data_IF_314723961768
#
_entry.id   IF_314723961768
#
_cell.length_a   1.000
_cell.length_b   1.000
_cell.length_c   1.000
_cell.angle_alpha   90.00
_cell.angle_beta   90.00
_cell.angle_gamma   90.00
#
_symmetry.space_group_name_H-M   'P 1'
#
loop_
_entity.id
_entity.type
_entity.pdbx_description
1 polymer ?
#
# COMPACT_ATOMS: atom_id res chain seq x y z
N UNK A 1 -20.94 -2.69 -4.27
CA UNK A 1 -21.92 -1.58 -3.84
C UNK A 1 -21.06 -0.58 -2.75
N UNK A 2 -21.74 0.32 -2.40
CA UNK A 2 -21.62 1.21 -1.45
C UNK A 2 -22.87 0.67 0.08
N UNK A 3 -22.15 0.90 0.61
CA UNK A 3 -23.43 0.30 2.08
C UNK A 3 -23.60 1.82 2.89
N UNK A 4 -24.57 1.48 3.53
CA UNK A 4 -25.38 2.74 3.93
C UNK A 4 -24.18 3.28 4.94
N UNK A 5 -23.62 2.83 6.02
CA UNK A 5 -22.76 3.48 7.36
C UNK A 5 -21.57 3.95 6.46
N UNK A 6 -21.17 3.77 4.89
CA UNK A 6 -20.23 4.61 4.41
C UNK A 6 -20.21 5.58 3.17
N UNK A 7 -21.65 5.83 3.63
CA UNK A 7 -22.18 7.21 2.47
C UNK A 7 -21.60 8.18 3.24
N UNK A 8 -22.15 8.42 4.59
CA UNK A 8 -21.47 9.77 5.23
C UNK A 8 -19.94 10.16 4.80
N UNK A 9 -18.61 8.67 5.05
CA UNK A 9 -17.59 8.82 4.75
C UNK A 9 -17.26 9.46 3.76
N UNK A 10 -17.90 8.78 2.68
CA UNK A 10 -17.41 8.92 1.17
C UNK A 10 -17.56 10.16 0.68
N UNK A 11 -18.76 10.77 1.12
CA UNK A 11 -19.16 12.04 0.58
C UNK A 11 -18.26 12.79 1.33
N UNK A 12 -18.27 13.04 2.74
CA UNK A 12 -17.33 14.50 2.93
C UNK A 12 -15.80 14.05 3.21
N UNK A 13 -15.47 12.69 2.28
CA UNK A 13 -14.06 12.84 1.93
C UNK A 13 -13.95 13.13 0.24
N UNK A 14 -14.60 12.86 -0.42
CA UNK A 14 -15.05 14.08 -1.29
C UNK A 14 -15.43 15.22 -1.60
N UNK A 15 -15.46 16.36 -0.34
CA UNK A 15 -16.10 17.67 -0.41
C UNK A 15 -17.44 17.74 -0.50
N UNK A 16 -18.09 16.75 -0.94
CA UNK A 16 -19.65 16.97 -1.28
C UNK A 16 -20.65 17.32 0.48
N UNK A 17 -21.65 18.58 0.03
CA UNK A 17 -22.40 19.20 0.90
C UNK A 17 -23.42 18.03 1.51
N UNK A 18 -24.49 17.66 2.15
CA UNK A 18 -25.41 17.21 2.24
C UNK A 18 -26.56 17.62 1.37
N UNK A 19 -26.63 18.87 1.19
CA UNK A 19 -27.29 19.72 0.40
C UNK A 19 -27.17 19.40 -1.12
N UNK A 20 -26.51 19.31 -1.50
CA UNK A 20 -25.56 19.14 -3.27
C UNK A 20 -25.97 17.47 -2.95
N UNK A 21 -26.05 16.31 -2.35
CA UNK A 21 -26.11 14.97 -2.66
C UNK A 21 -27.43 14.66 -2.79
N UNK A 22 -27.91 15.76 -1.57
CA UNK A 22 -29.78 15.21 -1.37
C UNK A 22 -30.61 16.29 -3.06
N UNK A 23 -30.36 17.03 -2.92
CA UNK A 23 -30.39 17.89 -4.27
C UNK A 23 -30.07 17.07 -5.74
N UNK A 24 -29.28 16.09 -5.68
CA UNK A 24 -28.79 15.02 -7.21
C UNK A 24 -29.47 13.67 -6.69
N UNK A 25 -30.19 13.19 -5.79
CA UNK A 25 -30.75 12.08 -5.85
C UNK A 25 -32.39 12.30 -5.33
N UNK A 26 -32.09 13.75 -5.73
CA UNK A 26 -34.10 14.00 -5.36
C UNK A 26 -34.91 13.90 -3.91
N UNK A 27 -33.86 13.78 -2.73
CA UNK A 27 -34.56 13.74 -1.41
C UNK A 27 -34.53 15.50 -1.04
N UNK A 28 -35.08 15.28 0.55
CA UNK A 28 -34.84 16.09 1.17
C UNK A 28 -33.48 16.12 2.42
N UNK A 29 -32.66 16.78 2.89
CA UNK A 29 -31.40 17.10 3.14
C UNK A 29 -31.58 16.27 4.63
N UNK A 30 -32.92 16.59 5.03
CA UNK A 30 -33.56 16.04 6.06
C UNK A 30 -33.61 14.42 6.39
N UNK A 31 -34.22 13.97 5.15
CA UNK A 31 -33.88 12.62 5.09
C UNK A 31 -32.64 11.75 4.91
N UNK A 32 -31.85 12.72 3.70
CA UNK A 32 -30.24 11.80 3.67
C UNK A 32 -29.79 12.11 4.90
N UNK A 33 -29.56 13.37 6.13
CA UNK A 33 -29.03 13.19 7.04
C UNK A 33 -29.86 11.83 8.44
N UNK A 34 -30.87 11.56 8.00
CA UNK A 34 -31.61 10.27 9.07
C UNK A 34 -30.66 9.07 8.51
N UNK A 35 -30.71 9.30 7.22
CA UNK A 35 -29.87 7.83 6.68
C UNK A 35 -28.62 7.75 6.55
N UNK A 36 -27.68 9.14 7.10
CA UNK A 36 -26.44 9.03 7.09
C UNK A 36 -26.12 8.36 8.77
N UNK A 37 -26.90 9.35 10.04
CA UNK A 37 -27.39 8.54 10.80
C UNK A 37 -27.29 7.33 10.81
N UNK A 38 -27.86 6.55 9.98
CA UNK A 38 -28.77 4.92 10.64
C UNK A 38 -30.36 5.02 11.30
N UNK A 39 -30.43 6.17 11.40
CA UNK A 39 -31.69 6.56 11.86
C UNK A 39 -33.03 6.28 10.69
N UNK A 40 -33.10 5.78 9.65
CA UNK A 40 -33.38 5.55 8.53
C UNK A 40 -32.64 4.62 7.63
N UNK A 41 -33.41 3.06 7.56
CA UNK A 41 -32.65 2.48 6.27
C UNK A 41 -32.86 2.89 5.14
N UNK A 42 -32.12 2.39 4.39
CA UNK A 42 -31.84 2.72 2.81
C UNK A 42 -32.11 1.61 2.10
N UNK A 43 -33.09 1.70 1.27
CA UNK A 43 -33.43 0.83 0.32
C UNK A 43 -32.18 0.23 -0.92
N UNK A 44 -31.76 -0.61 -1.62
CA UNK A 44 -30.85 -1.01 -2.75
C UNK A 44 -31.19 0.00 -3.68
N UNK A 45 -32.41 0.52 -4.27
CA UNK A 45 -32.76 1.36 -4.97
C UNK A 45 -32.37 2.71 -4.62
N UNK A 46 -32.27 3.35 -3.92
CA UNK A 46 -31.76 4.72 -2.94
C UNK A 46 -30.40 4.70 -3.10
N UNK A 47 -29.90 3.27 -2.63
CA UNK A 47 -27.99 3.11 -2.44
C UNK A 47 -27.89 3.19 -3.76
N UNK A 48 -28.29 2.42 -4.63
CA UNK A 48 -27.86 2.59 -5.95
C UNK A 48 -27.43 4.06 -6.17
N UNK A 49 -29.12 4.87 -6.15
CA UNK A 49 -29.15 6.18 -6.73
C UNK A 49 -27.76 7.34 -5.68
N UNK A 50 -27.51 6.73 -4.56
CA UNK A 50 -26.83 7.69 -3.80
C UNK A 50 -25.30 7.16 -3.87
N UNK A 51 -24.98 6.02 -5.04
CA UNK A 51 -23.79 5.35 -5.21
C UNK A 51 -23.12 6.14 -6.70
N UNK A 52 -23.88 6.23 -7.45
CA UNK A 52 -24.32 6.86 -8.68
C UNK A 52 -24.00 8.63 -8.79
N UNK A 53 -24.92 8.83 -7.78
CA UNK A 53 -24.63 10.44 -7.46
C UNK A 53 -23.08 11.07 -6.88
N UNK A 54 -22.96 9.89 -5.92
CA UNK A 54 -21.69 10.37 -5.30
C UNK A 54 -20.22 10.59 -6.63
N UNK A 55 -20.54 9.71 -7.04
CA UNK A 55 -19.18 9.11 -7.88
C UNK A 55 -19.12 10.21 -9.34
N UNK A 56 -20.57 10.61 -9.35
CA UNK A 56 -20.80 11.98 -10.61
C UNK A 56 -20.31 13.45 -10.07
N UNK A 57 -20.51 13.30 -8.69
CA UNK A 57 -20.51 14.63 -7.80
C UNK A 57 -18.78 15.24 -7.76
N UNK A 58 -17.77 13.82 -7.52
CA UNK A 58 -16.13 13.55 -7.22
C UNK A 58 -15.75 14.06 -8.56
N UNK A 59 -15.42 15.28 -8.04
CA UNK A 59 -14.61 16.28 -8.72
C UNK A 59 -12.71 15.35 -9.05
N UNK A 60 -12.68 15.31 -7.38
CA UNK A 60 -11.06 14.93 -7.11
C UNK A 60 -10.97 14.01 -8.41
N UNK A 61 -10.01 13.89 -9.10
CA UNK A 61 -9.17 12.94 -10.11
C UNK A 61 -7.82 12.44 -9.94
N UNK A 62 -7.36 12.88 -8.51
CA UNK A 62 -5.74 12.53 -8.01
C UNK A 62 -5.73 11.26 -7.87
N UNK A 63 -4.62 10.10 -7.99
CA UNK A 63 -3.96 8.91 -8.28
C UNK A 63 -2.67 9.64 -7.45
N UNK A 64 -2.32 8.58 -6.54
CA UNK A 64 -0.74 8.99 -6.29
C UNK A 64 0.07 7.64 -6.61
N UNK A 65 0.66 7.39 -7.92
CA UNK A 65 1.95 6.55 -8.11
C UNK A 65 2.94 6.55 -7.73
N UNK A 66 3.57 5.27 -7.17
CA UNK A 66 4.43 4.76 -5.97
C UNK A 66 5.34 3.52 -5.91
N UNK A 67 6.35 3.42 -5.58
CA UNK A 67 7.05 2.30 -6.18
C UNK A 67 6.88 1.62 -4.51
N UNK A 68 6.13 0.18 -4.32
CA UNK A 68 5.73 -0.34 -3.10
C UNK A 68 6.59 -1.32 -3.05
N UNK A 69 7.32 -2.02 -3.32
CA UNK A 69 8.37 -3.19 -3.38
C UNK A 69 9.67 -3.48 -4.62
N UNK A 70 10.52 -3.17 -4.14
CA UNK A 70 11.75 -3.43 -5.23
C UNK A 70 12.14 -4.61 -4.48
N UNK A 71 12.48 -5.12 -5.30
CA UNK A 71 13.49 -6.48 -4.86
C UNK A 71 15.02 -6.68 -5.97
N UNK A 72 16.09 -6.37 -5.78
CA UNK A 72 17.07 -6.33 -6.66
C UNK A 72 18.29 -7.34 -6.22
N UNK A 73 18.75 -8.27 -7.02
CA UNK A 73 20.18 -9.13 -6.94
C UNK A 73 21.14 -8.87 -7.37
N UNK A 74 21.80 -8.79 -6.95
CA UNK A 74 23.50 -8.37 -7.35
C UNK A 74 24.59 -9.21 -7.63
N UNK A 75 25.70 -9.63 -8.26
CA UNK A 75 26.21 -10.96 -8.43
C UNK A 75 27.44 -10.11 -7.87
N UNK A 76 27.30 -10.39 -6.73
CA UNK A 76 28.82 -9.84 -5.74
C UNK A 76 28.66 -11.18 -4.50
N UNK A 77 29.62 -11.05 -3.94
CA UNK A 77 29.94 -12.19 -2.69
C UNK A 77 30.10 -11.41 -1.61
N UNK A 78 29.92 -11.67 -0.27
CA UNK A 78 29.36 -11.20 0.53
C UNK A 78 30.62 -10.03 1.17
N UNK A 79 32.06 -10.88 0.71
CA UNK A 79 33.03 -9.60 1.25
C UNK A 79 33.43 -8.06 0.42
N UNK A 80 32.44 -8.51 -1.12
CA UNK A 80 32.02 -7.50 -1.51
C UNK A 80 31.19 -6.10 -1.23
N UNK A 81 30.58 -6.76 -0.50
CA UNK A 81 29.19 -6.15 0.29
C UNK A 81 29.27 -4.47 0.29
N UNK A 82 30.62 -3.50 0.53
CA UNK A 82 30.47 -2.76 0.76
C UNK A 82 29.97 -1.45 -0.89
N UNK A 83 30.11 -1.89 -1.70
CA UNK A 83 29.63 -2.05 -3.39
C UNK A 83 28.33 -1.78 -2.85
N UNK A 84 27.85 -2.34 -2.34
CA UNK A 84 26.02 -2.22 -2.41
C UNK A 84 25.94 -0.88 -1.02
N UNK A 85 26.43 -0.75 0.08
CA UNK A 85 26.20 -0.02 0.80
C UNK A 85 27.01 1.48 0.20
N UNK A 86 27.84 1.31 -0.02
CA UNK A 86 28.38 2.69 -0.61
C UNK A 86 28.34 3.34 -2.05
N UNK A 87 28.08 2.33 -3.29
CA UNK A 87 28.17 2.47 -4.38
C UNK A 87 26.18 2.43 -4.63
N UNK A 88 25.60 1.60 -4.56
CA UNK A 88 24.14 1.23 -4.98
C UNK A 88 23.50 2.26 -3.87
N UNK A 89 23.46 2.12 -2.71
CA UNK A 89 22.78 2.70 -1.50
C UNK A 89 23.00 4.13 -1.08
N UNK A 90 24.34 4.08 -1.43
CA UNK A 90 25.22 5.42 -0.43
C UNK A 90 24.83 5.55 0.92
N UNK A 91 24.81 4.43 1.42
CA UNK A 91 24.43 4.52 2.85
C UNK A 91 26.10 3.84 3.59
N UNK A 92 25.74 4.62 5.01
CA UNK A 92 27.28 4.18 5.72
C UNK A 92 26.56 2.55 6.44
N UNK A 93 27.68 1.73 5.98
CA UNK A 93 27.60 0.68 6.96
C UNK A 93 27.54 -0.08 7.97
N UNK A 94 27.96 1.12 8.91
CA UNK A 94 28.02 1.20 10.18
C UNK A 94 26.40 1.56 10.87
N UNK A 95 25.29 1.84 10.41
CA UNK A 95 24.36 2.09 10.89
C UNK A 95 23.13 1.06 10.46
N UNK A 96 23.46 -0.23 9.72
CA UNK A 96 22.75 -1.24 9.62
C UNK A 96 23.11 -2.32 10.58
N UNK A 97 22.20 -3.13 10.96
CA UNK A 97 22.34 -4.11 12.52
C UNK A 97 22.34 -5.56 11.06
N UNK A 98 23.11 -6.28 12.17
CA UNK A 98 23.04 -7.80 11.47
C UNK A 98 22.21 -8.28 12.11
N UNK A 99 21.19 -9.09 11.40
CA UNK A 99 20.24 -10.01 12.34
C UNK A 99 20.56 -11.41 12.98
N UNK A 100 20.15 -11.57 13.67
CA UNK A 100 20.39 -12.95 13.75
C UNK A 100 19.39 -14.56 12.72
N UNK A 101 18.64 -13.94 12.02
CA UNK A 101 17.80 -14.13 11.07
C UNK A 101 17.63 -14.03 9.57
N UNK A 102 17.60 -14.73 8.94
CA UNK A 102 17.64 -14.42 6.92
C UNK A 102 16.33 -14.86 6.00
N UNK A 103 16.31 -14.70 5.47
CA UNK A 103 15.03 -14.77 4.31
C UNK A 103 15.64 -15.62 2.70
N UNK A 104 14.93 -16.08 2.08
CA UNK A 104 15.59 -16.03 0.86
C UNK A 104 16.17 -17.21 0.87
N UNK A 105 16.81 -18.22 1.44
CA UNK A 105 18.03 -18.74 1.36
C UNK A 105 19.43 -18.00 2.08
N UNK A 106 18.80 -16.68 2.30
CA UNK A 106 20.38 -15.80 2.59
C UNK A 106 20.94 -16.29 4.14
N UNK A 107 22.14 -16.00 3.98
CA UNK A 107 23.23 -16.32 5.47
C UNK A 107 22.75 -15.50 6.28
N UNK A 108 22.87 -14.26 6.29
CA UNK A 108 22.83 -13.01 6.83
C UNK A 108 21.47 -11.88 6.28
N UNK A 109 21.45 -11.15 7.37
CA UNK A 109 20.27 -10.37 7.45
C UNK A 109 20.97 -8.60 7.78
N UNK A 110 21.37 -7.54 6.90
CA UNK A 110 21.53 -6.38 7.50
C UNK A 110 20.36 -5.30 7.27
N UNK A 111 20.08 -4.73 8.49
CA UNK A 111 18.75 -4.13 8.28
C UNK A 111 19.14 -2.40 9.22
N UNK A 112 18.16 -2.13 8.01
CA UNK A 112 18.36 -0.52 8.73
C UNK A 112 16.92 0.09 8.82
N UNK A 113 16.14 0.32 9.80
CA UNK A 113 14.51 0.46 9.83
C UNK A 113 14.17 -1.03 8.95
N UNK A 114 13.31 -0.52 8.21
CA UNK A 114 12.47 -1.85 7.00
C UNK A 114 13.28 -2.09 5.76
N UNK A 115 14.61 -1.32 5.84
CA UNK A 115 15.42 -1.74 4.56
C UNK A 115 16.11 -2.94 4.95
N UNK A 116 16.40 -3.68 3.68
CA UNK A 116 16.82 -5.34 4.02
C UNK A 116 18.00 -5.73 3.18
N UNK A 117 18.70 -5.84 3.30
CA UNK A 117 20.56 -6.43 2.86
C UNK A 117 20.55 -7.78 2.70
N UNK A 118 20.79 -8.36 2.44
CA UNK A 118 21.04 -10.39 2.33
C UNK A 118 22.27 -10.75 1.51
N UNK A 119 22.48 -11.59 2.32
CA UNK A 119 24.42 -11.93 1.84
C UNK A 119 24.31 -13.55 1.77
N UNK A 120 25.04 -14.14 1.42
CA UNK A 120 25.89 -15.10 1.97
C UNK A 120 26.63 -15.95 1.55
N UNK A 121 27.25 -16.68 2.37
CA UNK A 121 28.89 -17.34 2.40
C UNK A 121 28.67 -18.03 0.43
N UNK A 122 27.68 -18.44 -0.20
CA UNK A 122 27.57 -18.81 -1.46
C UNK A 122 27.65 -17.72 -2.65
N UNK A 123 29.10 -17.90 -3.00
CA UNK A 123 29.36 -16.55 -4.11
C UNK A 123 28.16 -16.71 -5.12
N UNK A 124 27.74 -17.78 -5.54
CA UNK A 124 26.65 -18.10 -6.69
C UNK A 124 25.03 -17.18 -6.44
N UNK A 125 24.82 -17.28 -4.79
CA UNK A 125 24.00 -16.67 -4.72
C UNK A 125 23.73 -14.75 -5.14
N UNK A 126 24.73 -14.17 -3.88
CA UNK A 126 25.13 -12.71 -4.39
C UNK A 126 24.31 -12.39 -3.30
N UNK A 127 24.32 -11.00 -3.72
CA UNK A 127 23.29 -10.50 -2.72
C UNK A 127 22.24 -9.39 -2.95
N UNK A 128 21.36 -9.63 -1.90
CA UNK A 128 19.82 -8.94 -2.08
C UNK A 128 19.26 -8.02 -1.65
N UNK A 129 19.10 -6.79 -2.34
CA UNK A 129 18.24 -5.37 -1.72
C UNK A 129 16.88 -6.16 -1.72
N UNK A 130 16.28 -5.87 -0.55
CA UNK A 130 14.83 -5.93 -0.53
C UNK A 130 14.00 -4.87 0.19
N UNK A 131 13.15 -3.87 -0.09
CA UNK A 131 12.51 -3.02 0.19
C UNK A 131 11.17 -2.94 0.10
N UNK A 132 9.94 -3.20 1.05
CA UNK A 132 8.71 -3.57 1.08
C UNK A 132 8.01 -2.69 1.76
N UNK A 133 6.85 -2.02 1.32
CA UNK A 133 6.09 -0.90 1.75
C UNK A 133 6.88 0.21 2.69
N UNK A 134 6.37 0.12 3.53
CA UNK A 134 7.73 1.29 4.76
C UNK A 134 9.05 1.83 3.99
N UNK A 135 9.51 0.73 3.93
CA UNK A 135 11.17 0.59 3.44
C UNK A 135 11.85 1.46 2.27
N UNK A 136 10.53 1.28 1.26
CA UNK A 136 10.45 1.87 0.12
C UNK A 136 10.34 3.74 0.50
N UNK A 137 9.02 4.23 1.50
CA UNK A 137 9.36 5.40 2.13
C UNK A 137 10.01 5.69 2.44
N UNK A 138 10.81 5.01 3.51
CA UNK A 138 12.41 5.46 4.12
C UNK A 138 13.46 5.42 2.85
N UNK A 139 13.42 4.74 2.16
CA UNK A 139 14.46 4.94 1.37
C UNK A 139 14.11 6.07 0.38
N UNK A 140 13.07 6.89 -0.39
CA UNK A 140 12.81 7.83 -0.38
C UNK A 140 13.24 9.24 0.03
N UNK A 141 13.26 8.87 1.57
CA UNK A 141 13.89 10.13 2.31
C UNK A 141 15.48 10.09 1.75
N UNK A 142 16.31 8.78 1.75
CA UNK A 142 17.01 9.07 1.57
C UNK A 142 17.48 9.30 0.50
N UNK A 143 17.07 8.83 -0.60
CA UNK A 143 16.81 9.39 -1.98
C UNK A 143 17.20 10.89 -2.62
N UNK A 144 15.86 11.69 -1.35
CA UNK A 144 15.67 12.68 -1.27
C UNK A 144 17.03 13.87 -0.92
N UNK A 145 17.47 13.62 0.22
CA UNK A 145 18.41 13.91 0.91
C UNK A 145 19.81 13.78 -0.10
N UNK A 146 20.11 12.90 -0.54
CA UNK A 146 21.06 12.37 -1.61
C UNK A 146 20.81 13.06 -2.80
N UNK A 147 19.85 13.90 -2.99
CA UNK A 147 19.19 14.43 -4.43
C UNK A 147 19.31 13.89 -5.82
N UNK A 148 18.75 12.75 -5.12
CA UNK A 148 18.44 11.26 -6.42
C UNK A 148 17.06 11.22 -6.36
N UNK A 149 17.08 10.41 -7.41
CA UNK A 149 15.54 9.97 -8.08
C UNK A 149 15.39 8.18 -7.93
N UNK A 150 14.14 7.83 -8.10
CA UNK A 150 14.11 6.32 -8.23
C UNK A 150 14.74 6.09 -9.29
N UNK A 151 14.92 6.72 -10.84
CA UNK A 151 15.78 6.77 -11.85
C UNK A 151 16.96 6.62 -11.88
N UNK A 152 17.96 7.37 -10.96
CA UNK A 152 19.26 6.95 -10.70
C UNK A 152 19.06 5.92 -9.92
N UNK A 153 18.75 5.58 -9.06
CA UNK A 153 19.15 3.99 -8.33
C UNK A 153 18.82 3.26 -9.34
N UNK A 154 17.73 3.11 -9.87
CA UNK A 154 17.62 2.13 -11.04
C UNK A 154 19.10 1.72 -11.51
N UNK A 155 19.21 3.26 -12.04
CA UNK A 155 20.29 3.35 -13.56
C UNK A 155 21.77 2.41 -12.78
N UNK A 156 21.67 3.05 -11.43
CA UNK A 156 23.19 2.40 -10.79
C UNK A 156 22.72 0.73 -9.63
N UNK A 157 21.92 0.81 -9.77
CA UNK A 157 21.31 -0.67 -10.04
C UNK A 157 21.99 -1.81 -11.56
N UNK A 158 21.59 -1.42 -12.70
CA UNK A 158 21.96 -1.53 -13.35
C UNK A 158 23.85 -1.79 -14.35
N UNK A 159 23.94 -0.33 -13.63
CA UNK A 159 25.38 -0.66 -13.73
C UNK A 159 26.54 -1.56 -12.73
N UNK A 160 25.85 -1.70 -11.68
CA UNK A 160 26.71 -2.87 -11.03
C UNK A 160 25.67 -4.28 -11.27
N UNK A 161 25.55 -4.54 -12.38
CA UNK A 161 24.62 -5.83 -12.90
C UNK A 161 23.66 -6.29 -11.66
N UNK A 162 22.72 -5.06 -11.28
CA UNK A 162 21.58 -5.83 -10.67
C UNK A 162 20.32 -6.16 -11.38
N UNK A 163 20.14 -7.30 -10.81
CA UNK A 163 18.82 -8.27 -11.88
C UNK A 163 17.51 -8.12 -11.03
N UNK A 164 16.38 -6.83 -11.41
CA UNK A 164 15.15 -7.14 -10.52
C UNK A 164 14.66 -8.26 -10.37
N UNK A 165 14.62 -8.87 -9.38
CA UNK A 165 13.45 -10.04 -8.84
C UNK A 165 12.25 -9.93 -8.70
N UNK A 166 11.47 -8.13 -8.38
CA UNK A 166 10.19 -8.00 -8.04
C UNK A 166 10.04 -6.80 -8.13
N UNK A 167 9.28 -5.69 -8.24
CA UNK A 167 8.87 -3.98 -8.24
C UNK A 167 7.18 -4.82 -8.32
N UNK A 168 6.67 -3.83 -7.46
CA UNK A 168 5.32 -3.93 -7.22
C UNK A 168 5.27 -2.51 -7.27
N UNK A 169 4.35 -1.73 -7.75
CA UNK A 169 3.96 -0.37 -7.91
C UNK A 169 2.46 -0.20 -7.48
N UNK A 170 2.17 0.48 -6.52
CA UNK A 170 0.62 0.57 -5.80
C UNK A 170 0.43 2.30 -6.45
N UNK A 171 -1.02 2.25 -6.87
CA UNK A 171 -1.90 3.21 -7.27
C UNK A 171 -2.91 3.87 -6.04
N UNK A 172 -2.44 4.37 -5.19
CA UNK A 172 -3.44 4.97 -3.93
C UNK A 172 -3.95 6.08 -4.56
N UNK A 173 -5.36 5.61 -4.11
CA UNK A 173 -6.88 6.21 -4.43
C UNK A 173 -7.47 6.83 -3.12
N UNK A 174 -7.03 8.49 -2.90
CA UNK A 174 -7.67 8.79 -1.83
C UNK A 174 -9.28 9.50 -1.53
N UNK A 175 -9.63 9.72 -2.56
CA UNK A 175 -11.03 9.87 -3.12
C UNK A 175 -12.20 8.60 -3.43
N UNK A 176 -11.82 7.85 -3.29
CA UNK A 176 -12.88 6.82 -3.79
C UNK A 176 -13.10 6.76 -5.10
N UNK A 177 -11.96 7.00 -6.22
CA UNK A 177 -11.84 6.90 -7.65
C UNK A 177 -12.54 5.15 -8.23
N UNK A 178 -11.54 4.52 -7.56
CA UNK A 178 -11.85 2.89 -7.28
C UNK A 178 -12.98 2.61 -6.48
N UNK A 179 -14.02 1.78 -6.74
CA UNK A 179 -14.83 0.89 -5.80
C UNK A 179 -14.57 -0.55 -6.14
N UNK A 180 -14.08 -1.17 -5.05
CA UNK A 180 -13.40 -2.42 -4.64
C UNK A 180 -14.94 -3.53 -4.81
N UNK A 181 -15.55 -2.96 -4.15
CA UNK A 181 -16.78 -3.60 -4.51
C UNK A 181 -17.66 -3.76 -5.43
N UNK A 182 -17.75 -2.63 -6.39
CA UNK A 182 -17.92 -2.30 -7.62
C UNK A 182 -17.08 -3.52 -8.89
N UNK A 183 -15.78 -3.70 -8.51
CA UNK A 183 -15.27 -4.11 -9.20
C UNK A 183 -15.26 -5.69 -8.62
N UNK A 184 -15.32 -5.99 -7.73
CA UNK A 184 -15.76 -7.28 -7.27
C UNK A 184 -16.57 -7.78 -8.30
N UNK A 185 -18.04 -7.35 -8.20
CA UNK A 185 -19.53 -7.54 -8.32
C UNK A 185 -18.55 -7.69 -10.22
N UNK A 186 -18.43 -6.83 -10.53
CA UNK A 186 -17.40 -6.85 -12.39
C UNK A 186 -17.15 -8.11 -12.65
N UNK A 187 -16.12 -8.96 -11.89
CA UNK A 187 -15.33 -9.85 -11.79
C UNK A 187 -16.24 -11.28 -11.74
N UNK A 188 -17.41 -11.20 -10.93
CA UNK A 188 -18.04 -11.92 -10.29
C UNK A 188 -19.20 -12.08 -11.75
N UNK A 189 -19.93 -10.89 -12.38
CA UNK A 189 -20.62 -11.22 -13.65
C UNK A 189 -19.51 -11.48 -14.75
N UNK A 190 -18.58 -11.71 -14.79
CA UNK A 190 -17.74 -11.71 -15.92
C UNK A 190 -17.45 -10.32 -17.05
N UNK A 191 -17.97 -9.20 -16.51
CA UNK A 191 -17.93 -8.12 -16.81
C UNK A 191 -16.58 -7.72 -16.65
N UNK A 192 -15.05 -7.89 -17.01
CA UNK A 192 -13.88 -7.93 -16.82
C UNK A 192 -13.03 -8.82 -17.81
N UNK A 193 -12.65 -7.75 -19.49
CA UNK A 193 -12.08 -8.28 -20.06
C UNK A 193 -10.39 -8.65 -19.91
N UNK A 194 -9.91 -9.70 -19.67
CA UNK A 194 -8.20 -9.93 -19.33
C UNK A 194 -7.51 -10.90 -20.01
N UNK A 195 -6.41 -10.41 -20.13
CA UNK A 195 -5.53 -11.54 -20.16
C UNK A 195 -5.32 -13.00 -19.34
N UNK A 196 -5.75 -12.43 -17.88
CA UNK A 196 -5.54 -12.98 -17.12
C UNK A 196 -6.92 -14.36 -16.93
N UNK A 197 -6.41 -15.78 -16.65
CA UNK A 197 -7.59 -17.06 -16.44
C UNK A 197 -8.77 -16.80 -15.33
N UNK A 198 -7.69 -15.92 -14.59
CA UNK A 198 -9.01 -16.35 -12.83
C UNK A 198 -8.05 -15.00 -11.87
N UNK A 199 -9.36 -14.78 -11.17
CA UNK A 199 -9.24 -13.52 -10.15
C UNK A 199 -9.87 -14.30 -8.46
N UNK A 200 -9.25 -13.91 -7.82
CA UNK A 200 -9.71 -14.61 -6.53
C UNK A 200 -10.07 -13.35 -5.93
N UNK A 201 -11.12 -13.71 -4.71
CA UNK A 201 -11.84 -12.72 -3.97
C UNK A 201 -11.36 -13.07 -2.37
N UNK A 202 -11.42 -11.76 -1.57
CA UNK A 202 -10.73 -12.58 -0.29
C UNK A 202 -11.92 -10.97 0.45
N UNK A 203 -13.37 -11.65 1.16
CA UNK A 203 -14.03 -10.84 1.81
C UNK A 203 -13.54 -11.12 3.21
N UNK A 204 -13.40 -10.30 4.02
CA UNK A 204 -12.94 -10.04 5.49
C UNK A 204 -14.10 -9.46 6.68
N UNK A 205 -14.52 -10.34 7.35
CA UNK A 205 -15.71 -9.82 8.46
C UNK A 205 -14.82 -10.05 9.66
N UNK A 206 -15.63 -9.69 10.65
CA UNK A 206 -15.15 -9.70 11.98
C UNK A 206 -16.18 -10.29 12.81
N UNK A 207 -16.04 -12.00 13.61
CA UNK A 207 -16.57 -12.51 14.19
C UNK A 207 -17.10 -11.54 15.34
N UNK A 208 -17.98 -10.93 15.54
CA UNK A 208 -18.44 -10.33 16.97
C UNK A 208 -19.57 -11.13 17.87
N UNK A 209 -19.67 -11.20 18.95
CA UNK A 209 -20.60 -11.63 20.12
C UNK A 209 -22.25 -10.73 19.81
N UNK A 210 -22.04 -10.17 19.45
CA UNK A 210 -23.28 -8.85 18.83
C UNK A 210 -24.22 -9.24 17.54
N UNK A 211 -23.49 -9.76 17.04
CA UNK A 211 -24.30 -10.23 15.47
C UNK A 211 -23.91 -9.30 14.32
N UNK A 212 -23.13 -7.93 14.87
CA UNK A 212 -22.99 -7.25 13.80
C UNK A 212 -21.86 -7.60 12.63
N UNK A 213 -21.85 -8.02 11.95
CA UNK A 213 -20.75 -8.09 10.44
C UNK A 213 -19.97 -6.77 10.65
N UNK A 214 -18.80 -7.11 11.16
CA UNK A 214 -17.77 -5.51 10.61
C UNK A 214 -17.15 -6.06 9.06
N UNK A 215 -17.21 -5.06 8.49
CA UNK A 215 -16.47 -5.26 7.34
C UNK A 215 -14.62 -4.82 7.54
N UNK A 216 -14.25 -5.85 7.35
CA UNK A 216 -12.61 -5.03 7.42
C UNK A 216 -12.16 -5.32 6.10
N UNK A 217 -13.07 -5.20 4.92
CA UNK A 217 -12.39 -4.83 3.49
C UNK A 217 -12.19 -5.97 2.84
N UNK A 218 -12.71 -5.91 1.47
CA UNK A 218 -12.46 -6.03 0.43
C UNK A 218 -11.30 -6.54 -0.37
N UNK A 219 -10.35 -7.38 -0.40
CA UNK A 219 -9.44 -7.66 -1.88
C UNK A 219 -9.65 -8.66 -3.16
N UNK A 220 -9.61 -7.88 -4.31
CA UNK A 220 -9.59 -8.62 -5.67
C UNK A 220 -7.96 -8.82 -6.02
N UNK A 221 -8.30 -9.82 -6.87
CA UNK A 221 -6.47 -10.34 -7.02
C UNK A 221 -7.33 -10.95 -8.36
N UNK A 222 -5.98 -10.42 -9.54
CA UNK A 222 -6.44 -10.58 -10.69
C UNK A 222 -4.83 -11.55 -11.43
N UNK A 223 -5.26 -12.50 -11.71
CA UNK A 223 -4.23 -13.56 -12.14
C UNK A 223 -3.49 -14.31 -10.61
N UNK A 224 -2.72 -14.94 -11.12
CA UNK A 224 -2.24 -15.83 -10.38
C UNK A 224 -1.09 -15.52 -9.38
N UNK A 225 -0.81 -15.80 -8.19
CA UNK A 225 0.19 -15.33 -7.28
C UNK A 225 1.41 -15.87 -7.65
N UNK A 226 1.19 -17.21 -8.79
CA UNK A 226 2.71 -17.80 -9.07
C UNK A 226 3.11 -17.19 -9.95
N UNK A 227 2.34 -16.14 -10.69
CA UNK A 227 2.58 -15.38 -12.24
C UNK A 227 3.46 -14.59 -11.98
N UNK A 228 4.40 -13.67 -13.17
CA UNK A 228 4.85 -12.75 -13.26
C UNK A 228 4.13 -11.79 -12.92
N UNK A 229 2.89 -11.64 -13.39
CA UNK A 229 2.21 -10.26 -13.67
C UNK A 229 1.21 -10.43 -12.79
N UNK A 230 0.64 -10.07 -11.82
CA UNK A 230 -0.50 -10.44 -10.65
C UNK A 230 -1.36 -8.96 -10.44
N UNK A 231 -2.11 -8.09 -10.23
CA UNK A 231 -2.94 -6.96 -9.99
C UNK A 231 -3.22 -7.68 -8.21
N UNK A 232 -3.61 -6.67 -7.36
CA UNK A 232 -3.77 -7.43 -5.83
C UNK A 232 -4.74 -5.54 -5.84
N UNK A 233 -5.98 -5.42 -5.89
CA UNK A 233 -6.73 -4.19 -5.51
C UNK A 233 -7.67 -4.33 -3.99
N UNK A 234 -7.46 -3.64 -3.11
CA UNK A 234 -8.27 -3.45 -1.92
C UNK A 234 -8.36 -2.02 -1.43
N UNK A 235 -9.05 -2.38 -0.11
CA UNK A 235 -9.85 -1.14 0.61
C UNK A 235 -8.39 -0.96 1.65
N UNK A 236 -7.79 0.13 1.13
CA UNK A 236 -6.59 0.28 1.94
C UNK A 236 -6.65 0.54 3.48
N UNK A 237 -7.66 1.40 3.70
CA UNK A 237 -8.58 2.18 4.99
C UNK A 237 -8.68 1.08 5.33
N UNK A 238 -9.30 0.20 5.27
CA UNK A 238 -9.88 -1.08 6.18
C UNK A 238 -8.50 -1.85 6.63
N UNK A 239 -7.27 -2.10 5.32
CA UNK A 239 -6.18 -2.97 5.93
C UNK A 239 -5.03 -2.03 6.76
N UNK A 240 -5.36 -0.60 6.93
CA UNK A 240 -4.55 0.27 8.01
C UNK A 240 -5.56 0.58 9.39
N UNK A 241 -6.77 0.57 8.80
CA UNK A 241 -7.94 -0.23 10.31
C UNK A 241 -7.11 -1.19 11.06
N UNK A 242 -7.31 -2.42 10.54
CA UNK A 242 -6.69 -3.75 10.86
C UNK A 242 -5.12 -3.83 11.34
N UNK A 243 -4.34 -3.49 10.76
CA UNK A 243 -3.15 -3.49 10.85
C UNK A 243 -2.24 -2.61 12.19
N UNK A 244 -2.97 -1.48 12.15
CA UNK A 244 -2.15 -0.34 12.92
C UNK A 244 -3.59 0.51 13.68
N UNK A 245 -4.51 -0.11 13.58
CA UNK A 245 -5.92 0.58 14.64
C UNK A 245 -6.29 1.71 14.34
N UNK A 246 -6.10 2.40 12.87
CA UNK A 246 -6.36 3.53 12.99
C UNK A 246 -8.01 3.80 12.51
N UNK A 247 -8.96 4.91 12.91
CA UNK A 247 -10.00 4.67 12.26
C UNK A 247 -9.92 5.09 10.72
N UNK A 248 -11.15 4.77 10.08
CA UNK A 248 -11.14 4.73 8.53
C UNK A 248 -10.97 6.37 8.13
N UNK A 249 -11.42 7.03 8.99
CA UNK A 249 -11.38 8.75 9.00
C UNK A 249 -10.07 9.21 8.93
N UNK A 250 -9.52 8.49 9.46
CA UNK A 250 -8.05 8.87 9.87
C UNK A 250 -6.97 8.53 8.78
N UNK A 251 -7.26 7.81 8.03
CA UNK A 251 -6.88 7.35 6.80
C UNK A 251 -6.61 8.25 5.57
N UNK A 252 -5.64 8.48 5.24
CA UNK A 252 -5.65 9.11 3.86
C UNK A 252 -6.02 8.47 2.73
N UNK A 253 -5.07 7.42 2.46
CA UNK A 253 -5.53 6.17 1.48
C UNK A 253 -7.00 5.34 1.38
N UNK A 254 -7.85 5.69 0.85
CA UNK A 254 -8.97 4.47 0.93
C UNK A 254 -8.87 3.19 0.12
N UNK A 255 -8.41 3.63 -1.17
CA UNK A 255 -8.26 2.23 -1.92
C UNK A 255 -6.95 1.89 -2.65
N UNK A 256 -6.62 1.08 -2.56
CA UNK A 256 -4.99 0.44 -3.32
C UNK A 256 -4.97 -0.26 -4.51
N UNK A 257 -4.53 0.24 -6.10
CA UNK A 257 -4.35 -0.87 -7.02
C UNK A 257 -3.07 -1.27 -7.19
N UNK A 258 -2.60 -2.24 -7.20
CA UNK A 258 -1.09 -3.09 -7.24
C UNK A 258 -0.72 -3.52 -8.59
N UNK A 259 0.28 -3.46 -8.81
CA UNK A 259 0.90 -4.16 -9.81
C UNK A 259 1.93 -5.20 -9.12
N UNK A 260 1.97 -6.34 -9.52
CA UNK A 260 3.10 -6.75 -8.69
C UNK A 260 3.90 -7.38 -9.89
N UNK A 261 5.20 -7.51 -10.63
CA UNK A 261 5.97 -8.07 -11.38
C UNK A 261 7.15 -8.52 -10.82
N UNK A 262 7.48 -9.70 -11.77
CA UNK A 262 8.33 -10.59 -11.19
C UNK A 262 9.54 -10.85 -12.30
N UNK A 263 10.71 -10.79 -12.05
CA UNK A 263 11.40 -11.58 -13.29
C UNK A 263 11.82 -10.63 -14.33
N UNK A 264 11.64 -11.57 -15.28
CA UNK A 264 11.50 -10.72 -16.48
C UNK A 264 10.14 -9.59 -16.64
N UNK A 265 9.34 -9.40 -16.20
CA UNK A 265 8.66 -8.48 -16.17
C UNK A 265 9.24 -7.49 -15.33
N UNK A 266 9.09 -7.55 -14.32
CA UNK A 266 10.10 -6.59 -13.68
C UNK A 266 11.14 -5.88 -14.09
N UNK A 267 12.19 -6.54 -14.96
CA UNK A 267 13.06 -6.06 -15.53
C UNK A 267 12.87 -5.17 -16.70
N UNK A 268 11.72 -5.67 -17.64
CA UNK A 268 11.28 -5.17 -18.84
C UNK A 268 10.58 -3.78 -18.21
N UNK A 269 9.61 -3.89 -17.14
CA UNK A 269 9.42 -3.00 -16.64
C UNK A 269 9.93 -1.81 -16.06
N UNK A 270 11.09 -2.02 -16.04
CA UNK A 270 12.49 -0.67 -15.31
C UNK A 270 13.00 -0.11 -16.70
N UNK A 271 13.16 -1.22 -17.62
CA UNK A 271 13.61 -0.84 -19.03
C UNK A 271 12.59 0.34 -19.56
N UNK A 272 11.58 -0.17 -19.98
CA UNK A 272 10.49 1.08 -20.48
C UNK A 272 10.15 2.21 -18.94
N UNK A 273 10.35 2.46 -18.13
CA UNK A 273 10.06 3.41 -16.90
C UNK A 273 11.37 3.84 -17.37
N UNK A 274 12.83 3.87 -17.48
CA UNK A 274 14.06 4.23 -17.48
C UNK A 274 13.95 4.96 -18.86
N UNK A 275 13.17 4.54 -20.07
CA UNK A 275 13.11 5.11 -21.19
C UNK A 275 12.17 6.17 -21.85
N UNK A 276 10.92 6.09 -21.23
CA UNK A 276 10.36 6.38 -20.97
C UNK A 276 9.93 7.91 -19.93
N UNK A 277 10.52 7.44 -18.46
CA UNK A 277 10.90 8.65 -17.77
C UNK A 277 9.61 9.05 -17.03
N UNK A 278 8.38 8.56 -17.42
CA UNK A 278 6.96 8.41 -17.24
C UNK A 278 6.29 7.74 -16.63
N UNK A 279 6.49 7.48 -15.50
CA UNK A 279 5.85 6.25 -13.88
C UNK A 279 4.64 6.08 -14.73
N UNK A 280 3.77 7.18 -14.70
CA UNK A 280 2.08 7.00 -14.96
C UNK A 280 1.69 6.42 -16.20
N UNK A 281 2.72 7.03 -17.34
CA UNK A 281 1.89 6.33 -18.34
C UNK A 281 2.35 5.03 -18.64
N UNK A 282 3.74 4.95 -18.44
CA UNK A 282 3.90 2.95 -18.02
C UNK A 282 3.30 2.25 -17.52
N UNK A 283 2.66 2.56 -16.09
CA UNK A 283 1.92 1.77 -15.51
C UNK A 283 0.59 1.68 -15.71
N UNK A 284 0.07 2.47 -16.45
CA UNK A 284 -1.57 2.34 -17.12
C UNK A 284 -1.59 2.12 -18.37
N UNK A 285 -0.57 1.98 -19.17
CA UNK A 285 -0.41 1.15 -19.93
C UNK A 285 -0.51 -0.18 -20.00
N UNK A 286 0.21 -0.63 -19.02
CA UNK A 286 0.22 -1.60 -18.00
C UNK A 286 -1.30 -1.91 -17.93
N UNK A 287 -1.76 -1.52 -17.31
CA UNK A 287 -3.08 -1.84 -16.74
C UNK A 287 -4.13 -2.22 -17.55
N UNK A 288 -3.92 -1.27 -18.81
CA UNK A 288 -4.97 -0.75 -20.62
C UNK A 288 -4.51 -2.52 -21.17
N UNK A 289 -3.26 -2.53 -21.16
CA UNK A 289 -2.74 -4.13 -21.55
C UNK A 289 -3.57 -5.54 -21.14
N UNK A 290 -4.07 -5.11 -19.80
CA UNK A 290 -4.14 -6.70 -19.10
C UNK A 290 -5.77 -6.61 -18.52
N UNK A 291 -6.13 -5.83 -18.76
CA UNK A 291 -7.48 -5.73 -17.90
C UNK A 291 -8.12 -4.48 -19.02
N UNK A 292 -9.47 -5.01 -18.85
CA UNK A 292 -11.28 -4.12 -19.24
C UNK A 292 -11.59 -3.74 -18.60
N UNK A 293 -12.73 -3.04 -17.41
CA UNK A 293 -14.24 -3.34 -16.92
C UNK A 293 -15.08 -2.62 -18.27
N UNK A 294 -16.06 -3.57 -18.36
CA UNK A 294 -17.14 -2.83 -19.60
C UNK A 294 -18.45 -3.35 -18.74
N UNK A 295 -19.68 -2.81 -19.49
CA UNK A 295 -20.92 -2.94 -18.99
C UNK A 295 -21.44 -4.01 -19.93
N UNK A 296 -21.73 -4.93 -19.50
CA UNK A 296 -22.77 -5.76 -20.38
C UNK A 296 -24.25 -5.02 -20.66
N UNK A 297 -24.12 -5.32 -22.19
CA UNK A 297 -24.90 -4.64 -23.33
C UNK A 297 -26.22 -5.85 -24.10
N UNK A 298 -26.10 -7.57 -23.31
CA UNK A 298 -26.61 -8.02 -24.18
C UNK A 298 -26.06 -8.88 -25.17
N UNK A 299 -24.90 -8.25 -25.64
CA UNK A 299 -24.17 -8.60 -26.85
C UNK A 299 -23.43 -9.89 -26.46
N UNK A 300 -23.73 -10.91 -27.52
CA UNK A 300 -23.12 -12.35 -27.43
C UNK A 300 -22.00 -12.37 -27.33
N UNK A 301 -20.62 -11.21 -27.77
CA UNK A 301 -19.28 -11.53 -27.51
C UNK A 301 -19.08 -10.35 -26.90
N UNK A 302 -18.39 -10.56 -25.59
CA UNK A 302 -17.97 -9.45 -24.58
C UNK A 302 -17.02 -8.24 -25.24
N UNK A 303 -16.22 -8.67 -26.54
CA UNK A 303 -15.81 -7.63 -27.12
C UNK A 303 -16.53 -6.10 -27.62
N UNK A 304 -17.56 -6.40 -27.85
CA UNK A 304 -18.42 -5.39 -27.94
C UNK A 304 -19.42 -4.81 -26.78
N UNK A 305 -18.94 -5.33 -25.82
CA UNK A 305 -19.31 -4.68 -24.27
C UNK A 305 -18.45 -2.98 -24.25
N UNK A 306 -18.97 -1.94 -24.38
CA UNK A 306 -18.75 -0.79 -24.09
C UNK A 306 -17.81 -0.81 -22.68
N UNK A 307 -17.12 -0.02 -22.59
CA UNK A 307 -15.72 0.10 -21.19
C UNK A 307 -16.70 0.77 -20.12
N UNK A 308 -16.72 0.40 -19.08
CA UNK A 308 -17.32 0.87 -17.89
C UNK A 308 -16.62 2.62 -17.69
N UNK A 309 -17.60 3.56 -17.60
CA UNK A 309 -17.53 4.66 -17.58
C UNK A 309 -16.38 5.23 -16.26
N UNK A 310 -16.94 4.25 -15.15
CA UNK A 310 -16.26 4.47 -13.63
C UNK A 310 -14.59 3.93 -14.22
N UNK A 311 -14.53 3.13 -15.02
CA UNK A 311 -13.48 2.73 -15.19
C UNK A 311 -12.48 3.78 -16.03
N UNK A 312 -13.11 4.04 -16.99
CA UNK A 312 -12.52 5.17 -18.13
C UNK A 312 -11.81 5.91 -16.99
N UNK A 313 -12.83 6.20 -16.13
CA UNK A 313 -12.67 7.63 -15.23
C UNK A 313 -11.16 7.37 -14.66
N UNK A 314 -10.95 6.25 -13.91
CA UNK A 314 -10.00 5.99 -13.21
C UNK A 314 -8.42 5.43 -14.56
N UNK A 315 -9.15 5.14 -15.71
CA UNK A 315 -7.77 5.72 -16.35
C UNK A 315 -7.09 6.81 -17.27
N UNK A 316 -8.47 7.82 -17.60
CA UNK A 316 -8.56 8.60 -18.49
C UNK A 316 -7.50 9.56 -17.53
N UNK A 317 -7.51 10.23 -16.38
CA UNK A 317 -6.42 10.92 -15.46
C UNK A 317 -5.12 10.43 -15.58
N UNK A 318 -4.69 9.61 -16.93
CA UNK A 318 -3.29 9.80 -17.02
C UNK A 318 -2.98 11.17 -18.27
N UNK A 319 -4.25 11.52 -18.22
CA UNK A 319 -4.25 13.09 -18.85
C UNK A 319 -3.85 14.12 -18.15
N UNK A 320 -3.78 14.13 -16.99
CA UNK A 320 -3.51 15.16 -15.36
C UNK A 320 -2.84 14.54 -14.95
N UNK A 321 -1.46 15.31 -14.16
CA UNK A 321 -0.46 15.36 -14.04
C UNK A 321 -0.77 14.60 -12.44
N UNK A 322 -0.83 13.36 -12.86
CA UNK A 322 -0.19 12.16 -12.24
C UNK A 322 0.97 12.56 -10.96
N UNK A 323 0.70 13.23 -9.54
CA UNK A 323 2.13 12.91 -9.06
C UNK A 323 2.84 11.57 -8.76
N UNK A 324 4.03 11.64 -9.25
CA UNK A 324 4.79 10.46 -8.31
C UNK A 324 4.64 11.22 -6.50
N UNK A 325 3.52 10.96 -5.82
CA UNK A 325 3.59 11.82 -4.23
C UNK A 325 4.68 10.49 -3.63
N UNK A 326 5.51 11.07 -3.05
CA UNK A 326 6.68 10.91 -2.26
C UNK A 326 6.98 12.06 -1.53
N UNK A 327 6.22 12.34 -0.79
CA UNK A 327 7.03 13.19 0.43
C UNK A 327 7.24 11.62 1.34
N UNK A 328 9.07 11.87 1.06
CA UNK A 328 9.62 10.58 1.88
C UNK A 328 9.40 10.75 3.27
N UNK A 329 8.78 9.62 4.13
CA UNK A 329 8.31 9.62 5.08
C UNK A 329 9.31 9.57 6.10
N UNK A 330 10.21 9.90 6.52
CA UNK A 330 10.93 9.89 7.85
C UNK A 330 10.65 8.85 8.61
N UNK A 331 11.47 7.66 9.03
CA UNK A 331 11.03 6.89 10.20
C UNK A 331 10.08 7.06 11.25
N UNK A 332 9.54 6.83 10.99
CA UNK A 332 8.42 8.10 12.46
C UNK A 332 8.48 6.85 13.15
N UNK A 333 8.92 7.41 14.32
CA UNK A 333 8.80 6.52 15.58
C UNK A 333 7.59 6.88 16.56
N UNK A 334 7.04 7.92 16.15
CA UNK A 334 5.12 7.87 16.00
C UNK A 334 4.61 6.49 15.74
N UNK A 335 4.68 6.25 14.74
CA UNK A 335 4.47 4.68 14.44
C UNK A 335 4.30 3.89 15.37
N UNK A 336 5.96 3.51 16.06
CA UNK A 336 6.01 2.98 17.42
C UNK A 336 4.95 3.15 18.53
N UNK A 337 4.99 4.40 19.13
CA UNK A 337 4.49 4.94 20.03
C UNK A 337 2.95 4.76 19.45
N UNK A 338 2.52 4.84 18.99
CA UNK A 338 1.26 4.49 18.47
C UNK A 338 0.46 3.26 18.19
N UNK A 339 2.14 1.99 18.13
CA UNK A 339 1.80 0.89 18.26
C UNK A 339 1.96 0.30 20.09
N UNK A 340 2.69 1.00 20.56
CA UNK A 340 2.79 0.76 21.84
C UNK A 340 1.62 1.12 22.52
N UNK A 341 0.99 2.71 22.54
CA UNK A 341 -0.15 2.82 23.24
C UNK A 341 -1.29 2.05 22.77
N UNK A 342 -1.44 1.79 21.78
CA UNK A 342 -2.77 1.30 21.38
C UNK A 342 -2.57 -0.46 21.80
N UNK A 343 -1.40 -1.19 21.60
CA UNK A 343 -1.28 -2.93 21.71
C UNK A 343 -0.52 -2.86 22.98
N UNK A 344 0.22 -2.50 23.08
CA UNK A 344 1.43 -2.91 24.46
C UNK A 344 0.64 -1.90 25.86
N UNK A 345 0.72 -0.92 26.01
CA UNK A 345 0.44 0.00 27.22
C UNK A 345 -1.36 -0.71 27.71
N UNK A 346 -1.96 -0.94 27.22
CA UNK A 346 -3.92 -1.85 27.99
C UNK A 346 -2.91 -2.80 28.76
N UNK A 347 -2.28 -3.67 28.25
CA UNK A 347 -1.63 -4.99 28.97
C UNK A 347 -0.69 -4.80 29.78
N UNK A 348 0.50 -3.80 29.13
CA UNK A 348 1.42 -2.94 30.43
C UNK A 348 0.70 -2.41 31.80
N UNK A 349 -0.59 -1.80 31.30
CA UNK A 349 -1.37 -1.13 32.62
C UNK A 349 -2.18 -2.49 33.54
N UNK A 350 -2.49 -3.26 32.96
CA UNK A 350 -3.03 -4.60 33.65
C UNK A 350 -2.13 -5.13 34.47
N UNK A 351 -0.77 -5.42 33.90
CA UNK A 351 0.40 -6.13 34.64
C UNK A 351 0.78 -4.85 35.97
N UNK A 352 0.77 -3.49 35.58
CA UNK A 352 0.78 -2.46 37.20
C UNK A 352 -0.02 -2.85 37.89
N UNK A 353 -1.26 -3.16 37.59
CA UNK A 353 -2.69 -3.26 38.79
C UNK A 353 -2.14 -4.76 39.25
N UNK A 354 -1.94 -5.47 38.64
CA UNK A 354 -1.64 -6.79 39.35
C UNK A 354 -0.24 -6.79 40.62
N UNK A 355 0.77 -5.93 39.64
CA UNK A 355 1.88 -5.83 40.69
C UNK A 355 1.25 -5.25 42.01
N UNK A 356 0.57 -4.32 41.92
CA UNK A 356 0.36 -3.56 43.13
C UNK A 356 -0.54 -4.80 44.24
N UNK A 357 -1.34 -5.77 43.21
CA UNK A 357 -1.97 -6.62 44.04
C UNK A 357 -1.23 -7.68 44.92
N UNK A 358 -0.31 -7.97 44.01
CA UNK A 358 0.89 -9.10 44.20
C UNK A 358 2.16 -8.68 45.19
N UNK A 359 2.12 -7.05 45.23
CA UNK A 359 3.53 -6.61 45.65
C UNK A 359 4.51 -7.31 44.72
N UNK A 360 4.59 -7.40 43.71
CA UNK A 360 5.66 -7.91 42.86
C UNK A 360 6.26 -6.55 41.74
N UNK A 361 7.22 -6.50 41.25
CA UNK A 361 7.61 -5.54 40.75
C UNK A 361 8.22 -6.14 38.44
N UNK A 362 7.01 -6.67 38.26
CA UNK A 362 7.34 -7.31 36.65
C UNK A 362 7.26 -5.51 35.69
N UNK A 363 6.63 -5.17 36.08
CA UNK A 363 6.48 -3.49 34.90
C UNK A 363 8.02 -3.19 35.20
N UNK A 364 8.27 -2.80 36.36
CA UNK A 364 10.10 -1.75 36.55
C UNK A 364 10.97 -2.93 35.68
N UNK A 365 10.49 -4.34 35.91
CA UNK A 365 11.66 -5.04 35.60
C UNK A 365 11.58 -5.07 34.32
N UNK A 366 10.45 -5.04 33.22
CA UNK A 366 10.43 -5.09 31.71
C UNK A 366 11.21 -3.48 31.34
N UNK A 367 10.71 -2.48 32.20
CA UNK A 367 11.08 -1.53 31.39
C UNK A 367 12.81 -1.01 31.94
N UNK A 368 13.47 -1.90 32.86
CA UNK A 368 14.80 -2.30 33.19
C UNK A 368 15.74 -3.10 32.48
N UNK A 369 15.08 -3.69 31.06
CA UNK A 369 15.45 -4.42 30.57
C UNK A 369 16.83 -3.76 29.21
N UNK A 370 17.92 -4.26 29.52
CA UNK A 370 18.95 -3.99 28.79
C UNK A 370 18.58 -3.78 27.40
N UNK A 371 18.96 -3.06 26.68
CA UNK A 371 18.84 -3.01 25.51
C UNK A 371 19.56 -3.74 24.88
N UNK A 372 19.24 -4.41 23.28
CA UNK A 372 20.07 -5.23 22.64
C UNK A 372 20.86 -3.97 21.67
N UNK A 373 21.47 -4.90 20.52
CA UNK A 373 22.45 -4.03 19.38
C UNK A 373 21.28 -3.39 18.76
N UNK A 374 20.13 -3.98 18.48
CA UNK A 374 19.07 -3.29 17.30
C UNK A 374 18.37 -2.05 17.97
N UNK A 375 18.20 -1.64 19.18
CA UNK A 375 17.71 -1.00 19.67
C UNK A 375 18.64 0.24 20.09
N UNK A 376 19.90 0.22 20.47
CA UNK A 376 20.82 1.20 20.40
C UNK A 376 20.79 1.46 18.89
N UNK A 377 21.40 0.90 17.99
CA UNK A 377 21.28 1.45 16.75
C UNK A 377 19.66 2.23 16.20
N UNK A 378 18.60 1.91 16.42
CA UNK A 378 17.94 2.14 16.37
C UNK A 378 17.64 3.87 17.19
N UNK A 379 18.08 3.70 18.37
CA UNK A 379 18.17 4.95 18.68
C UNK A 379 19.43 6.20 18.29
N UNK A 380 20.85 5.21 18.04
CA UNK A 380 22.06 6.21 17.40
C UNK A 380 21.19 6.66 15.88
N UNK A 381 20.52 6.02 15.43
CA UNK A 381 19.77 6.64 13.96
C UNK A 381 18.79 8.11 14.30
N UNK A 382 18.15 7.55 15.18
CA UNK A 382 17.14 8.83 15.63
C UNK A 382 17.52 10.31 15.92
N UNK A 383 18.99 10.19 16.44
CA UNK A 383 19.76 11.15 17.22
C UNK A 383 20.71 11.38 16.30
N UNK A 384 20.83 10.98 14.96
CA UNK A 384 21.87 11.38 14.07
C UNK A 384 21.27 12.24 12.98
N UNK A 385 21.59 13.10 12.52
CA UNK A 385 21.31 13.80 11.12
C UNK A 385 21.55 13.05 10.23
N UNK A 386 20.34 13.28 8.95
CA UNK A 386 20.01 12.50 7.42
C UNK A 386 21.63 12.42 6.97
N UNK A 387 22.50 13.78 7.08
CA UNK A 387 24.02 13.89 6.15
C UNK A 387 25.26 12.74 6.82
N UNK A 388 24.81 12.50 8.73
CA UNK A 388 25.69 11.63 9.08
C UNK A 388 25.96 10.41 8.45
N UNK A 389 24.11 9.58 8.01
CA UNK A 389 23.74 8.71 7.30
C UNK A 389 24.32 8.09 6.25
N UNK A 390 24.18 9.32 4.71
CA UNK A 390 24.69 9.34 3.77
C UNK A 390 26.43 9.01 3.55
N UNK A 391 26.73 9.07 2.08
CA UNK A 391 27.82 9.21 2.03
C UNK A 391 28.08 10.25 0.98
#
# INVERSE_FOLDING_TARGET
MLQQEQIKRVRETIGITQNELAKEIGVSRVYLSQIERGDKACNEDLLSKIDIALFNLNTNTRLDVLFDYVRVRFPFPDKERSIIFEEVLRLKEKYFTLENHSFFGYARTYSFGNLRIFTSDDEERGILIEFSGKSCREFEYFLKAQKRSWEDFFYRCLDFKGVFKRIDIAIDDKYYILDIPFLIEKAENEEIISVFRNFRIYKSGGLNKNGSDKNVGNTLYIGSAKSEVQFCIYEKDYEQMVKMGYSLDETETKNRFEIRLKNERAETFINHFLNYNDLNKVVFSIINRYIKVVDNNGSSDKKYFPTNYRWECFLNDVKTSLKLTTEPKEYDIKDTYNWLFRQVAPTLSMVSELDKVFDTENVPKMLNTRLGDRQEKIISRLLSDIEDVIL
#
